data_IF_789432113314
#
_entry.id   IF_789432113314
#
_cell.length_a   1.000
_cell.length_b   1.000
_cell.length_c   1.000
_cell.angle_alpha   90.00
_cell.angle_beta   90.00
_cell.angle_gamma   90.00
#
_symmetry.space_group_name_H-M   'P 1'
#
loop_
_entity.id
_entity.type
_entity.pdbx_description
1 polymer ?
#
# COMPACT_ATOMS: atom_id res chain seq x y z
N UNK A 1 29.14 64.26 -26.42
CA UNK A 1 28.58 63.11 -26.93
C UNK A 1 28.66 62.38 -25.44
N UNK A 2 27.61 61.86 -25.24
CA UNK A 2 27.34 61.01 -23.96
C UNK A 2 26.57 60.43 -23.72
N UNK A 3 26.87 58.88 -23.89
CA UNK A 3 25.57 57.70 -23.87
C UNK A 3 25.24 57.95 -22.76
N UNK A 4 23.90 57.80 -22.29
CA UNK A 4 23.41 57.52 -21.02
C UNK A 4 22.85 55.85 -21.18
N UNK A 5 23.92 54.88 -21.21
CA UNK A 5 23.20 53.44 -21.44
C UNK A 5 22.46 53.32 -19.68
N UNK A 6 20.94 53.12 -20.14
CA UNK A 6 19.91 52.69 -19.30
C UNK A 6 20.40 51.29 -18.97
N UNK A 7 20.98 50.59 -17.82
CA UNK A 7 20.79 49.60 -16.98
C UNK A 7 19.71 48.78 -17.33
N UNK A 8 20.17 47.78 -18.33
CA UNK A 8 19.15 46.44 -18.25
C UNK A 8 18.78 45.75 -16.73
N UNK A 9 17.88 46.06 -15.98
CA UNK A 9 17.96 45.42 -15.09
C UNK A 9 17.05 43.70 -15.07
N UNK A 10 17.60 42.77 -15.40
CA UNK A 10 17.29 41.81 -15.42
C UNK A 10 16.00 41.43 -14.77
N UNK A 11 15.32 41.37 -14.43
CA UNK A 11 13.77 40.75 -13.61
C UNK A 11 14.01 39.66 -13.16
N UNK A 12 14.61 39.53 -12.38
CA UNK A 12 14.57 38.50 -11.56
C UNK A 12 13.11 38.48 -11.29
N UNK A 13 12.03 37.70 -11.78
CA UNK A 13 10.44 37.30 -11.66
C UNK A 13 10.72 36.66 -10.07
N UNK A 14 10.65 37.70 -8.96
CA UNK A 14 10.21 37.19 -7.93
C UNK A 14 9.24 35.70 -8.24
N UNK A 15 8.88 34.69 -8.28
CA UNK A 15 7.78 33.35 -8.21
C UNK A 15 6.83 34.27 -6.62
N UNK A 16 5.65 34.92 -7.31
CA UNK A 16 5.34 34.91 -5.81
C UNK A 16 5.05 33.77 -4.94
N UNK A 17 5.16 33.58 -3.39
CA UNK A 17 4.59 32.38 -2.68
C UNK A 17 3.31 31.73 -2.46
N UNK A 18 2.02 33.19 -3.17
CA UNK A 18 0.29 32.59 -3.66
C UNK A 18 0.71 32.02 -4.86
N UNK A 19 1.68 31.61 -6.10
CA UNK A 19 1.38 31.04 -7.33
C UNK A 19 2.06 30.22 -6.58
N UNK A 20 3.07 29.77 -5.87
CA UNK A 20 4.19 28.82 -5.63
C UNK A 20 3.06 27.85 -4.63
N UNK A 21 1.97 28.25 -3.24
CA UNK A 21 0.93 27.70 -3.04
C UNK A 21 -0.33 26.92 -3.79
N UNK A 22 -0.47 27.81 -5.02
CA UNK A 22 -1.49 27.04 -5.65
C UNK A 22 -0.96 25.96 -6.86
N UNK A 23 0.32 26.16 -6.42
CA UNK A 23 0.66 25.02 -7.88
C UNK A 23 1.06 23.82 -7.34
N UNK A 24 2.07 23.93 -5.25
CA UNK A 24 1.82 23.08 -4.67
C UNK A 24 0.43 22.41 -4.37
N UNK A 25 -0.65 22.99 -4.13
CA UNK A 25 -1.82 22.55 -4.10
C UNK A 25 -2.37 21.95 -4.96
N UNK A 26 -2.20 21.90 -6.59
CA UNK A 26 -2.33 21.45 -7.61
C UNK A 26 -1.89 20.14 -7.47
N UNK A 27 -0.36 20.53 -7.33
CA UNK A 27 0.67 18.83 -7.90
C UNK A 27 -0.36 18.01 -6.54
N UNK A 28 -0.30 18.39 -5.15
CA UNK A 28 -0.90 17.44 -4.42
C UNK A 28 -2.56 17.22 -4.44
N UNK A 29 -2.95 17.90 -5.11
CA UNK A 29 -4.68 17.56 -5.14
C UNK A 29 -4.95 16.45 -6.54
N UNK A 30 -3.75 17.01 -7.77
CA UNK A 30 -3.40 16.20 -8.82
C UNK A 30 -3.25 14.36 -8.13
N UNK A 31 -1.96 14.21 -7.24
CA UNK A 31 -1.68 13.11 -6.53
C UNK A 31 -2.53 12.62 -5.87
N UNK A 32 -3.49 13.39 -5.38
CA UNK A 32 -4.84 12.62 -4.65
C UNK A 32 -5.49 11.94 -5.40
N UNK A 33 -6.22 12.55 -6.64
CA UNK A 33 -7.22 12.43 -7.50
C UNK A 33 -6.69 10.83 -8.01
N UNK A 34 -5.42 11.04 -9.01
CA UNK A 34 -4.76 9.48 -9.41
C UNK A 34 -4.09 8.67 -9.07
N UNK A 35 -2.70 9.07 -8.00
CA UNK A 35 -2.00 7.98 -6.90
C UNK A 35 -2.91 7.31 -6.29
N UNK A 36 -4.20 7.89 -5.19
CA UNK A 36 -5.08 7.48 -4.54
C UNK A 36 -5.43 6.23 -4.47
N UNK A 37 -6.24 6.55 -5.66
CA UNK A 37 -6.77 5.33 -6.22
C UNK A 37 -6.65 3.44 -6.73
N UNK A 38 -4.98 3.75 -6.94
CA UNK A 38 -4.04 2.97 -7.56
C UNK A 38 -3.32 2.27 -6.72
N UNK A 39 -2.71 3.74 -5.60
CA UNK A 39 -2.12 3.33 -4.32
C UNK A 39 -1.91 1.58 -4.09
N UNK A 40 -3.79 1.22 -3.44
CA UNK A 40 -4.29 -0.08 -3.02
C UNK A 40 -4.20 -1.23 -3.67
N UNK A 41 -4.19 -0.96 -5.27
CA UNK A 41 -3.55 -2.00 -5.51
C UNK A 41 -2.18 -2.73 -6.42
N UNK A 42 -1.27 -1.82 -5.05
CA UNK A 42 0.22 -2.14 -5.82
C UNK A 42 0.39 -3.47 -4.83
N UNK A 43 0.93 -4.35 -5.28
CA UNK A 43 0.84 -5.97 -4.91
C UNK A 43 2.13 -5.55 -3.59
N UNK A 44 1.54 -6.34 -2.52
CA UNK A 44 2.27 -6.59 -1.38
C UNK A 44 2.39 -8.12 -0.59
N UNK A 45 3.57 -8.36 -0.05
CA UNK A 45 3.50 -9.35 0.25
C UNK A 45 3.36 -9.83 2.02
N UNK A 46 2.80 -11.22 1.94
CA UNK A 46 2.34 -11.33 3.83
C UNK A 46 2.85 -12.82 4.11
N UNK A 47 3.09 -12.84 5.10
CA UNK A 47 3.52 -14.26 5.27
C UNK A 47 3.04 -15.06 6.73
N UNK A 48 2.33 -15.64 6.85
CA UNK A 48 1.07 -16.33 7.93
C UNK A 48 1.67 -17.50 8.39
N UNK A 49 0.85 -17.93 9.57
CA UNK A 49 0.97 -19.21 9.89
C UNK A 49 -0.49 -19.49 9.20
N UNK A 50 -0.77 -20.32 8.94
CA UNK A 50 -2.30 -21.24 8.54
C UNK A 50 -2.30 -23.21 8.34
N UNK A 51 -3.47 -23.34 8.63
CA UNK A 51 -3.94 -24.41 8.68
C UNK A 51 -3.99 -25.19 7.37
N UNK A 52 -3.77 -26.35 7.24
CA UNK A 52 -4.20 -26.98 6.10
C UNK A 52 -5.58 -27.94 6.20
N UNK A 53 -6.40 -27.02 5.58
CA UNK A 53 -7.52 -27.38 5.26
C UNK A 53 -7.78 -29.01 4.45
N UNK A 54 -7.32 -29.60 3.44
CA UNK A 54 -6.92 -30.62 3.21
C UNK A 54 -5.76 -30.65 2.02
N UNK A 55 -4.82 -31.92 1.69
CA UNK A 55 -4.16 -32.15 0.61
C UNK A 55 -4.89 -32.69 -0.80
N UNK A 56 -4.56 -31.94 -1.92
CA UNK A 56 -4.46 -32.67 -2.92
C UNK A 56 -3.38 -32.69 -4.36
N UNK A 57 -4.17 -33.14 -5.12
CA UNK A 57 -3.01 -33.50 -6.11
C UNK A 57 -1.55 -32.10 -6.68
N UNK A 58 -2.39 -31.21 -6.46
CA UNK A 58 -1.83 -29.76 -7.05
C UNK A 58 -0.92 -29.33 -5.69
N UNK A 59 -1.29 -29.82 -4.55
CA UNK A 59 -0.89 -29.10 -3.54
C UNK A 59 -1.62 -28.83 -2.20
N UNK A 60 -1.74 -28.34 -1.19
CA UNK A 60 -2.16 -28.09 0.05
C UNK A 60 -3.59 -26.64 -0.03
N UNK A 61 -4.58 -27.18 0.57
CA UNK A 61 -5.82 -25.95 0.54
C UNK A 61 -5.31 -25.61 2.06
N UNK A 62 -5.24 -23.95 1.99
CA UNK A 62 -5.84 -23.51 3.21
C UNK A 62 -6.01 -22.08 3.34
N UNK A 63 -6.67 -21.72 4.04
CA UNK A 63 -7.46 -20.28 4.27
C UNK A 63 -6.48 -19.63 4.69
N UNK A 64 -6.22 -18.26 4.30
CA UNK A 64 -5.11 -17.13 4.70
C UNK A 64 -6.10 -16.11 5.75
N UNK A 65 -5.79 -15.33 6.48
CA UNK A 65 -6.94 -14.63 7.59
C UNK A 65 -7.61 -13.68 6.22
N UNK A 66 -7.04 -13.25 5.06
CA UNK A 66 -7.70 -12.76 4.06
C UNK A 66 -9.25 -13.47 3.83
N UNK A 67 -9.77 -14.57 4.29
CA UNK A 67 -10.71 -15.60 3.93
C UNK A 67 -10.99 -15.39 2.34
N UNK A 68 -9.46 -15.80 1.55
CA UNK A 68 -9.98 -16.53 0.76
C UNK A 68 -9.03 -17.88 0.18
N UNK A 69 -9.70 -18.74 0.29
CA UNK A 69 -8.74 -20.26 0.46
C UNK A 69 -7.90 -20.25 -1.14
N UNK A 70 -7.01 -20.80 -0.93
CA UNK A 70 -5.60 -20.57 -1.82
C UNK A 70 -5.43 -22.19 -1.80
N UNK A 71 -4.07 -22.62 -2.82
CA UNK A 71 -3.46 -23.82 -3.12
C UNK A 71 -2.26 -23.48 -3.17
N UNK A 72 -1.43 -24.18 -2.14
CA UNK A 72 -0.07 -23.62 -2.50
C UNK A 72 0.64 -24.50 -2.95
N UNK A 73 1.73 -24.22 -3.14
CA UNK A 73 2.55 -25.25 -3.71
C UNK A 73 2.57 -26.99 -3.08
N UNK A 74 3.53 -27.87 -3.57
CA UNK A 74 3.00 -29.21 -2.96
C UNK A 74 4.01 -29.41 -1.59
N UNK A 75 3.38 -29.24 -0.54
CA UNK A 75 3.92 -29.20 1.24
C UNK A 75 3.28 -30.65 1.10
N UNK A 76 4.56 -31.50 2.14
CA UNK A 76 4.09 -32.61 2.85
C UNK A 76 4.02 -32.54 4.15
N UNK A 77 2.65 -32.04 3.95
CA UNK A 77 1.77 -31.79 5.47
C UNK A 77 0.28 -32.57 5.26
N UNK A 78 -0.24 -32.71 6.71
CA UNK A 78 -1.83 -33.53 6.77
C UNK A 78 -2.71 -32.29 6.96
N UNK A 79 -3.80 -32.09 6.92
CA UNK A 79 -5.00 -32.11 7.73
C UNK A 79 -4.71 -31.60 9.09
N UNK A 80 -4.67 -30.58 9.23
CA UNK A 80 -4.62 -29.74 10.78
C UNK A 80 -2.83 -29.26 11.30
N UNK A 81 -1.81 -29.39 10.13
CA UNK A 81 -1.13 -28.83 9.83
C UNK A 81 -0.75 -27.53 9.54
N UNK A 82 -0.12 -27.20 10.96
CA UNK A 82 0.23 -25.52 10.92
C UNK A 82 1.47 -25.35 9.69
N UNK A 83 1.34 -24.80 8.76
CA UNK A 83 2.28 -23.91 7.55
C UNK A 83 2.48 -22.65 7.79
N UNK A 84 3.62 -22.65 7.31
CA UNK A 84 4.14 -20.73 7.06
C UNK A 84 3.81 -20.74 5.39
N UNK A 85 2.77 -19.75 4.89
CA UNK A 85 2.57 -19.63 3.59
C UNK A 85 2.96 -18.08 3.52
N UNK A 86 3.58 -17.89 2.57
CA UNK A 86 3.84 -16.65 2.11
C UNK A 86 2.87 -16.14 0.72
N UNK A 87 2.31 -15.16 0.74
CA UNK A 87 1.36 -14.85 -0.28
C UNK A 87 0.95 -13.07 -1.01
N UNK A 88 0.85 -12.78 -2.13
CA UNK A 88 1.00 -11.64 -2.85
C UNK A 88 -1.11 -11.32 -2.82
N UNK A 89 -1.00 -10.04 -1.90
CA UNK A 89 -2.58 -9.59 -2.67
C UNK A 89 -1.88 -8.15 -2.47
N UNK A 90 -3.25 -7.76 -3.08
CA UNK A 90 -3.49 -5.91 -2.81
C UNK A 90 -3.43 -5.36 -1.47
N UNK A 91 -2.21 -4.09 -1.48
CA UNK A 91 -2.47 -3.36 -0.33
C UNK A 91 -3.58 -3.01 0.16
N UNK A 92 -4.94 -2.64 -0.34
CA UNK A 92 -6.06 -2.99 -0.35
C UNK A 92 -6.60 -3.64 1.60
N UNK A 93 -5.90 -5.02 1.33
CA UNK A 93 -6.30 -5.73 1.97
C UNK A 93 -5.54 -6.14 3.18
N UNK A 94 -4.51 -5.44 3.87
CA UNK A 94 -3.01 -4.69 4.71
C UNK A 94 -4.25 -3.74 5.48
N UNK A 95 -4.96 -2.78 4.92
CA UNK A 95 -5.47 -1.45 5.72
C UNK A 95 -6.43 -2.42 6.67
N UNK A 96 -6.96 -3.60 5.97
CA UNK A 96 -8.47 -3.94 6.79
C UNK A 96 -7.89 -5.45 7.74
N UNK A 97 -6.75 -5.92 7.38
CA UNK A 97 -6.16 -6.70 8.63
C UNK A 97 -5.61 -5.52 9.77
N UNK A 98 -5.16 -5.17 9.68
CA UNK A 98 -4.28 -3.84 10.44
C UNK A 98 -5.56 -3.61 11.27
N UNK A 99 -6.95 -2.81 10.11
CA UNK A 99 -8.07 -2.58 11.17
C UNK A 99 -8.59 -3.43 12.07
N UNK A 100 -8.78 -4.66 11.16
CA UNK A 100 -9.20 -5.28 12.48
C UNK A 100 -8.42 -6.31 13.50
N UNK A 101 -7.07 -6.27 13.58
CA UNK A 101 -6.02 -6.51 14.34
C UNK A 101 -6.49 -5.37 15.52
N UNK A 102 -6.29 -4.38 15.41
CA UNK A 102 -6.73 -3.17 16.01
C UNK A 102 -8.04 -3.05 16.80
N UNK A 103 -8.79 -3.66 16.01
CA UNK A 103 -10.69 -3.59 16.12
C UNK A 103 -10.08 -4.98 17.69
N UNK A 104 -9.78 -6.07 17.33
CA UNK A 104 -9.54 -6.99 18.28
C UNK A 104 -9.03 -6.73 19.74
N UNK A 105 -7.60 -5.65 19.41
CA UNK A 105 -6.53 -5.47 20.26
C UNK A 105 -7.93 -4.89 21.51
N UNK A 106 -8.93 -3.61 21.09
CA UNK A 106 -10.00 -2.66 21.82
C UNK A 106 -10.94 -3.69 22.43
N UNK A 107 -11.09 -4.69 21.95
CA UNK A 107 -12.45 -5.58 22.42
C UNK A 107 -11.44 -6.53 23.28
N UNK A 108 -10.45 -6.84 23.50
CA UNK A 108 -9.54 -7.35 23.92
C UNK A 108 -8.64 -7.00 24.51
N UNK A 109 -8.11 -6.33 25.39
CA UNK A 109 -6.71 -5.30 25.77
C UNK A 109 -5.66 -6.45 26.40
N UNK A 110 -6.01 -7.21 27.07
CA UNK A 110 -5.37 -7.85 28.42
C UNK A 110 -5.08 -9.68 27.54
N UNK A 111 -5.54 -9.93 25.92
CA UNK A 111 -4.97 -10.68 25.68
C UNK A 111 -3.36 -11.24 24.75
#
# INVERSE_FOLDING_TARGET
>A
MTRNQKTQKKNGQLVSLTLVGVFMAAIVGYMVIFVTPIAGEIPVEFTEEVEILAVTEKGVVVEPSTGVPMVTDKYSGEPGDIIKVTYTVPAKYLDAKIRQMASFEAFHPDS
#
